data_IF_111618089659
#
_entry.id   IF_111618089659
#
_cell.length_a   1.000
_cell.length_b   1.000
_cell.length_c   1.000
_cell.angle_alpha   90.00
_cell.angle_beta   90.00
_cell.angle_gamma   90.00
#
_symmetry.space_group_name_H-M   'P 1'
#
loop_
_entity.id
_entity.type
_entity.pdbx_description
1 polymer ?
#
# COMPACT_ATOMS: atom_id res chain seq x y z
N UNK A 1 17.89 -14.13 -35.36
CA UNK A 1 18.94 -12.87 -33.91
C UNK A 1 17.83 -12.20 -33.70
N UNK A 2 17.63 -12.43 -31.79
CA UNK A 2 17.16 -11.72 -30.97
C UNK A 2 18.27 -11.00 -30.33
N UNK A 3 18.59 -9.65 -30.78
CA UNK A 3 19.66 -8.97 -30.03
C UNK A 3 18.69 -8.38 -28.83
N UNK A 4 18.41 -9.05 -27.56
CA UNK A 4 18.41 -8.95 -26.36
C UNK A 4 18.52 -7.11 -26.00
N UNK A 5 17.26 -6.28 -25.73
CA UNK A 5 17.92 -5.59 -25.21
C UNK A 5 18.08 -4.88 -23.53
N UNK A 6 18.74 -4.74 -22.83
CA UNK A 6 18.76 -4.40 -21.60
C UNK A 6 18.10 -3.31 -20.79
N UNK A 7 17.26 -3.22 -19.76
CA UNK A 7 16.26 -2.50 -19.41
C UNK A 7 16.41 -2.30 -18.39
N UNK A 8 16.74 -1.00 -17.54
CA UNK A 8 16.74 -0.78 -16.14
C UNK A 8 15.62 -0.13 -15.48
N UNK A 9 14.98 -0.11 -14.15
CA UNK A 9 14.54 0.88 -13.40
C UNK A 9 14.81 2.23 -13.55
N UNK A 10 13.89 3.39 -14.02
CA UNK A 10 14.10 4.58 -13.72
C UNK A 10 13.10 5.19 -12.65
N UNK A 11 12.01 4.82 -12.87
CA UNK A 11 11.39 5.54 -12.19
C UNK A 11 10.58 4.90 -10.99
N UNK A 12 9.67 5.36 -9.76
CA UNK A 12 9.08 4.80 -9.15
C UNK A 12 7.62 4.65 -9.67
N UNK A 13 7.05 3.81 -8.82
CA UNK A 13 5.68 3.03 -9.18
C UNK A 13 4.41 3.91 -9.34
N UNK A 14 4.32 4.12 -9.75
CA UNK A 14 2.85 5.20 -10.38
C UNK A 14 1.89 4.49 -10.58
N UNK A 15 0.31 4.92 -10.20
CA UNK A 15 -0.75 4.30 -11.10
C UNK A 15 -0.95 4.49 -12.60
N UNK A 16 -1.38 3.89 -13.05
CA UNK A 16 -1.49 4.45 -13.94
C UNK A 16 -2.95 5.27 -14.57
N UNK A 17 -2.89 5.87 -15.36
CA UNK A 17 -4.05 6.92 -16.05
C UNK A 17 -5.25 6.14 -16.54
N UNK A 18 -6.59 6.48 -16.51
CA UNK A 18 -7.87 5.71 -16.45
C UNK A 18 -7.55 5.29 -17.83
N UNK A 19 -6.98 6.01 -18.97
CA UNK A 19 -6.88 5.21 -20.49
C UNK A 19 -6.45 4.39 -20.73
N UNK A 20 -4.97 4.14 -20.05
CA UNK A 20 -4.20 2.50 -20.19
C UNK A 20 -4.12 1.97 -19.31
N UNK A 21 -5.43 1.88 -18.35
CA UNK A 21 -5.55 0.91 -17.58
C UNK A 21 -5.40 -0.16 -17.86
N UNK A 22 -6.21 -0.43 -19.17
CA UNK A 22 -6.11 -1.69 -19.71
C UNK A 22 -4.67 -2.67 -20.72
N UNK A 23 -3.81 -1.87 -20.50
CA UNK A 23 -2.60 -2.03 -20.92
C UNK A 23 -1.63 -2.67 -20.83
N UNK A 24 -0.89 -3.75 -20.68
CA UNK A 24 -0.05 -4.88 -20.33
C UNK A 24 0.47 -4.31 -19.10
N UNK A 25 1.57 -3.25 -19.50
CA UNK A 25 2.32 -2.53 -18.67
C UNK A 25 1.45 -1.80 -17.39
N UNK A 26 0.38 -2.12 -17.04
CA UNK A 26 -0.99 -1.53 -15.91
C UNK A 26 -1.42 -2.45 -15.26
N UNK A 27 -1.03 -4.22 -15.95
CA UNK A 27 -1.72 -5.41 -14.97
C UNK A 27 -0.87 -6.44 -14.75
N UNK A 28 -1.11 -6.75 -13.14
CA UNK A 28 -2.47 -6.47 -13.01
C UNK A 28 -2.78 -5.87 -11.72
N UNK A 29 -1.73 -4.72 -11.28
CA UNK A 29 -2.12 -3.83 -10.33
C UNK A 29 -2.40 -2.27 -10.60
N UNK A 30 -2.71 -1.84 -11.70
CA UNK A 30 -3.09 -0.50 -12.06
C UNK A 30 -2.23 -0.02 -12.10
N UNK A 31 -0.68 -0.31 -12.01
CA UNK A 31 0.19 0.63 -11.86
C UNK A 31 1.78 0.36 -12.76
N UNK A 32 2.22 1.28 -12.83
CA UNK A 32 3.58 1.45 -13.71
C UNK A 32 4.48 2.02 -13.47
N UNK A 33 5.86 1.81 -13.46
CA UNK A 33 6.82 2.13 -13.56
C UNK A 33 7.57 2.21 -15.11
N UNK A 34 8.19 3.74 -15.05
CA UNK A 34 9.47 4.32 -16.17
C UNK A 34 10.56 3.14 -16.09
N UNK A 35 11.22 2.79 -17.18
CA UNK A 35 11.95 1.89 -18.01
C UNK A 35 13.15 2.78 -18.44
N UNK A 36 14.71 3.17 -18.23
CA UNK A 36 15.39 3.20 -19.31
C UNK A 36 16.17 1.65 -20.30
N UNK A 37 15.48 1.57 -21.49
CA UNK A 37 16.01 0.38 -22.04
C UNK A 37 17.45 0.56 -23.37
N UNK A 38 18.35 -0.08 -23.52
CA UNK A 38 19.91 0.26 -23.77
C UNK A 38 20.04 -1.03 -24.94
N UNK A 39 20.39 -0.34 -26.04
CA UNK A 39 20.64 -1.90 -27.13
C UNK A 39 21.77 -2.67 -26.39
N UNK A 40 21.96 -3.49 -27.06
CA UNK A 40 23.18 -4.57 -26.71
C UNK A 40 24.31 -3.77 -27.29
N UNK A 41 25.53 -4.01 -26.78
CA UNK A 41 26.86 -3.54 -26.73
C UNK A 41 27.37 -4.26 -28.20
N UNK A 42 27.70 -3.65 -29.21
CA UNK A 42 27.86 -4.32 -29.80
C UNK A 42 29.03 -5.27 -30.24
N UNK A 43 28.96 -6.16 -30.58
CA UNK A 43 30.28 -7.06 -30.32
C UNK A 43 31.50 -6.77 -30.45
N UNK A 44 32.33 -6.83 -29.62
CA UNK A 44 33.47 -6.78 -29.08
C UNK A 44 34.60 -7.29 -29.88
N UNK A 45 35.20 -6.53 -31.05
CA UNK A 45 36.17 -7.27 -32.28
C UNK A 45 37.40 -7.23 -30.51
N UNK A 46 38.26 -8.31 -30.66
CA UNK A 46 38.75 -9.06 -29.65
C UNK A 46 40.15 -8.28 -30.53
N UNK A 47 40.64 -6.81 -29.57
CA UNK A 47 41.62 -6.46 -29.03
C UNK A 47 41.98 -6.62 -27.45
N UNK A 48 42.81 -6.42 -27.27
CA UNK A 48 43.70 -7.29 -26.14
C UNK A 48 43.69 -5.79 -25.08
N UNK A 49 42.94 -5.74 -24.00
CA UNK A 49 43.81 -5.55 -22.47
C UNK A 49 42.70 -4.64 -21.78
N UNK A 50 42.75 -5.40 -20.64
CA UNK A 50 42.29 -5.16 -19.40
C UNK A 50 42.12 -3.97 -18.98
N UNK A 51 40.96 -3.71 -18.41
CA UNK A 51 40.55 -2.46 -17.28
C UNK A 51 38.92 -2.70 -17.15
N UNK A 52 38.63 -2.88 -16.05
CA UNK A 52 37.71 -3.25 -14.75
C UNK A 52 37.16 -2.00 -15.06
N UNK A 53 36.15 -1.31 -16.15
CA UNK A 53 35.70 -0.34 -15.88
C UNK A 53 34.01 -0.51 -15.91
N UNK A 54 33.54 0.47 -15.24
CA UNK A 54 31.87 0.03 -15.39
C UNK A 54 31.16 0.60 -16.85
N UNK A 55 30.43 -0.25 -17.17
CA UNK A 55 29.75 -0.31 -18.39
C UNK A 55 29.05 1.08 -18.30
N UNK A 56 28.95 2.00 -17.79
CA UNK A 56 28.23 3.27 -17.85
C UNK A 56 29.03 4.13 -18.35
N UNK A 57 30.04 4.57 -19.44
CA UNK A 57 30.35 5.61 -19.85
C UNK A 57 31.47 4.99 -21.48
N UNK A 58 29.98 4.98 -22.06
CA UNK A 58 30.52 5.10 -23.46
C UNK A 58 29.19 5.92 -23.87
N UNK A 59 29.45 7.21 -24.64
CA UNK A 59 28.53 8.51 -24.19
C UNK A 59 27.62 8.17 -25.74
N UNK A 60 28.11 6.99 -26.51
CA UNK A 60 26.96 6.71 -27.74
C UNK A 60 25.85 5.87 -27.27
N UNK A 61 25.85 5.43 -26.14
CA UNK A 61 24.80 4.47 -25.42
C UNK A 61 23.46 5.10 -24.95
N UNK A 62 24.04 6.47 -24.65
CA UNK A 62 23.04 7.61 -24.00
C UNK A 62 22.39 8.25 -24.59
N UNK A 63 22.63 8.23 -26.14
CA UNK A 63 21.77 9.16 -27.23
C UNK A 63 20.98 7.52 -27.84
N UNK A 64 21.06 6.31 -27.40
CA UNK A 64 20.06 5.49 -27.78
C UNK A 64 19.23 4.98 -26.49
N UNK A 65 19.36 5.63 -25.56
CA UNK A 65 18.03 5.43 -24.79
C UNK A 65 16.29 5.15 -25.49
N UNK A 66 15.88 4.02 -25.15
CA UNK A 66 14.39 3.97 -25.35
C UNK A 66 13.87 3.88 -24.11
N UNK A 67 12.59 5.02 -23.79
CA UNK A 67 11.68 5.43 -22.73
C UNK A 67 10.40 3.61 -22.75
N UNK A 68 10.57 3.33 -21.73
CA UNK A 68 9.29 1.87 -21.96
C UNK A 68 8.50 2.12 -20.65
N UNK A 69 7.50 1.30 -20.74
CA UNK A 69 6.67 1.04 -19.33
C UNK A 69 6.29 -0.21 -19.19
N UNK A 70 6.74 -0.73 -17.36
CA UNK A 70 6.18 -2.38 -17.46
C UNK A 70 5.64 -1.90 -16.12
N UNK A 71 4.92 -3.09 -15.48
CA UNK A 71 4.11 -3.12 -14.54
C UNK A 71 4.85 -2.92 -13.65
N UNK A 72 4.24 -2.69 -12.24
CA UNK A 72 5.01 -2.90 -10.87
C UNK A 72 3.52 -2.78 -9.32
N UNK A 73 4.50 -3.03 -8.41
CA UNK A 73 3.30 -3.89 -7.67
C UNK A 73 2.65 -2.91 -6.98
N UNK A 74 2.23 -3.47 -5.58
CA UNK A 74 1.12 -2.43 -5.09
C UNK A 74 1.81 -1.17 -4.68
N UNK A 75 1.25 0.11 -4.55
CA UNK A 75 1.53 0.97 -3.81
C UNK A 75 1.08 0.95 -2.71
N UNK A 76 2.29 1.03 -1.61
CA UNK A 76 2.03 0.62 -0.39
C UNK A 76 1.25 1.88 0.70
N UNK A 77 1.80 3.09 0.33
CA UNK A 77 1.41 4.12 0.85
C UNK A 77 -0.09 4.45 0.88
N UNK A 78 -0.64 4.40 -0.40
CA UNK A 78 -2.24 4.67 -0.56
C UNK A 78 -2.90 3.67 -0.16
N UNK A 79 -2.57 2.18 -0.08
CA UNK A 79 -3.41 0.65 0.65
C UNK A 79 -3.27 0.98 2.11
N UNK A 80 -2.45 1.59 2.61
CA UNK A 80 -2.09 1.99 3.93
C UNK A 80 -3.56 2.93 4.53
N UNK A 81 -3.78 4.34 3.75
CA UNK A 81 -4.63 4.81 3.79
C UNK A 81 -6.15 4.41 3.92
N UNK A 82 -6.34 3.32 2.72
CA UNK A 82 -7.75 2.54 2.96
C UNK A 82 -7.40 1.91 3.89
N UNK A 83 -6.82 0.96 4.74
CA UNK A 83 -5.97 0.23 5.83
C UNK A 83 -6.58 0.69 7.05
N UNK A 84 -6.38 2.20 6.96
CA UNK A 84 -6.95 2.70 8.36
C UNK A 84 -8.31 3.70 8.36
N UNK A 85 -8.81 3.85 7.03
CA UNK A 85 -9.99 4.14 7.10
C UNK A 85 -11.56 2.60 7.39
N UNK A 86 -10.90 1.41 6.98
CA UNK A 86 -11.50 0.31 7.85
C UNK A 86 -11.27 0.12 9.28
N UNK A 87 -9.94 -0.02 9.43
CA UNK A 87 -9.83 0.27 11.12
C UNK A 87 -10.34 1.23 12.08
N UNK A 88 -10.56 2.38 11.44
CA UNK A 88 -11.50 3.44 12.32
C UNK A 88 -12.83 2.82 11.96
N UNK A 89 -13.60 2.88 10.82
CA UNK A 89 -14.83 2.15 10.79
C UNK A 89 -15.23 1.09 12.04
N UNK A 90 -14.23 -0.14 11.95
CA UNK A 90 -14.79 -1.26 13.11
C UNK A 90 -14.45 -0.54 14.73
N UNK A 91 -13.24 0.44 14.45
CA UNK A 91 -13.00 0.73 16.38
C UNK A 91 -14.57 1.83 16.63
N UNK A 92 -15.16 2.48 15.33
CA UNK A 92 -16.04 3.34 15.83
C UNK A 92 -17.51 2.10 16.59
N UNK A 93 -17.71 0.99 15.62
CA UNK A 93 -18.89 0.05 15.67
C UNK A 93 -18.37 -0.36 17.46
N UNK A 94 -16.95 -1.02 17.62
CA UNK A 94 -16.77 -0.88 18.91
C UNK A 94 -16.87 -0.15 19.73
N UNK A 95 -16.81 0.85 20.03
CA UNK A 95 -16.97 1.90 20.67
C UNK A 95 -18.55 2.17 20.77
N UNK A 96 -19.37 2.02 20.09
CA UNK A 96 -21.16 2.59 19.76
C UNK A 96 -21.49 1.55 20.68
N UNK A 97 -20.77 -0.08 20.54
CA UNK A 97 -21.29 -1.30 20.78
C UNK A 97 -20.71 -1.42 22.87
N UNK A 98 -19.31 -0.66 23.24
CA UNK A 98 -19.18 -0.80 24.37
C UNK A 98 -19.76 0.65 24.84
N UNK A 99 -20.22 1.25 24.34
CA UNK A 99 -21.18 2.21 25.09
C UNK A 99 -22.53 1.65 25.53
N UNK A 100 -23.25 1.51 24.46
CA UNK A 100 -24.51 0.88 25.13
C UNK A 100 -24.54 -0.55 25.72
N UNK A 101 -23.05 -1.57 25.70
CA UNK A 101 -23.06 -2.23 26.67
C UNK A 101 -23.07 -1.75 28.44
N UNK A 102 -22.16 -0.52 28.32
CA UNK A 102 -21.87 0.45 29.42
C UNK A 102 -23.30 0.61 30.28
N UNK A 103 -24.18 1.44 29.17
CA UNK A 103 -25.53 2.32 29.35
C UNK A 103 -26.14 0.92 30.23
N UNK A 104 -26.74 -0.09 29.36
CA UNK A 104 -27.11 -1.33 29.88
C UNK A 104 -27.03 -1.87 31.14
N UNK A 105 -25.12 -1.97 31.50
CA UNK A 105 -24.87 -2.63 32.65
C UNK A 105 -25.13 -1.99 33.51
N UNK A 106 -25.03 -0.48 33.79
CA UNK A 106 -25.28 0.82 34.71
C UNK A 106 -27.19 0.66 35.12
N UNK A 107 -27.94 0.51 34.10
CA UNK A 107 -29.30 0.26 34.37
C UNK A 107 -29.05 -0.50 35.04
N UNK A 108 -29.12 -2.09 34.78
CA UNK A 108 -29.41 -3.48 35.27
C UNK A 108 -28.36 -3.14 36.84
N UNK A 109 -27.82 -2.77 37.07
CA UNK A 109 -26.84 -2.66 38.16
C UNK A 109 -27.89 -1.63 39.45
N UNK A 110 -28.47 -0.54 39.06
CA UNK A 110 -29.38 -0.20 39.23
C UNK A 110 -30.24 -0.56 39.66
N UNK A 111 -31.26 -1.29 38.86
CA UNK A 111 -31.93 -2.07 39.46
C UNK A 111 -32.30 -2.62 40.06
N UNK A 112 -31.44 -3.77 40.05
CA UNK A 112 -30.62 -4.22 41.19
C UNK A 112 -30.19 -3.87 42.61
N UNK A 113 -29.21 -3.07 42.50
CA UNK A 113 -29.62 -2.25 43.83
C UNK A 113 -31.00 -1.66 44.77
N UNK A 114 -31.58 -1.07 43.47
CA UNK A 114 -33.13 -1.12 44.41
C UNK A 114 -33.66 -1.79 44.48
N UNK A 115 -33.49 -3.25 43.89
CA UNK A 115 -34.44 -4.95 44.52
C UNK A 115 -33.90 -5.00 46.15
N UNK A 116 -32.15 -5.06 46.11
CA UNK A 116 -31.28 -5.01 47.05
C UNK A 116 -31.96 -4.06 48.02
N UNK A 117 -32.23 -2.85 48.55
CA UNK A 117 -32.52 -1.84 49.45
C UNK A 117 -33.89 -2.37 49.44
N UNK A 118 -35.08 -2.58 48.58
CA UNK A 118 -36.03 -2.63 48.81
C UNK A 118 -36.54 -3.99 50.42
N UNK A 119 -35.55 -4.61 49.76
CA UNK A 119 -36.00 -6.25 51.05
C UNK A 119 -34.90 -5.83 52.15
N UNK A 120 -34.21 -5.09 52.02
CA UNK A 120 -33.17 -4.44 53.30
C UNK A 120 -34.34 -3.83 53.96
N UNK A 121 -35.12 -2.91 53.58
CA UNK A 121 -36.04 -1.66 54.26
C UNK A 121 -35.81 -0.49 54.43
N UNK A 122 -34.33 -0.43 53.47
CA UNK A 122 -33.88 1.07 53.86
C UNK A 122 -34.44 2.29 53.88
N UNK A 123 -35.78 2.04 53.01
CA UNK A 123 -36.29 3.72 52.21
C UNK A 123 -37.44 4.19 54.15
N UNK A 124 -37.09 3.61 54.83
CA UNK A 124 -38.49 3.88 56.14
C UNK A 124 -37.80 4.56 57.39
N UNK A 125 -36.95 5.22 57.55
CA UNK A 125 -35.89 5.67 58.39
C UNK A 125 -35.55 6.83 58.21
N UNK A 126 -36.67 7.52 59.05
CA UNK A 126 -35.78 9.30 59.70
C UNK A 126 -36.44 10.40 58.61
N UNK A 127 -38.32 10.45 59.59
CA UNK A 127 -39.48 11.66 58.42
C UNK A 127 -40.22 11.19 59.08
#
# INVERSE_FOLDING_TARGET
NDTESICRHFGECEPCPHEVLREPFCQPFGNRRLLHCFPPSPPSEPDSTHSDTDPHQNPDNLARETLAWESCGRIVIQERADFWEFVACNLLFIFIALVLVFLRLKRMNTMQARQLAARIGLGRGYG
#
